data_IF_049808824518
#
_entry.id   IF_049808824518
#
_cell.length_a   1.000
_cell.length_b   1.000
_cell.length_c   1.000
_cell.angle_alpha   90.00
_cell.angle_beta   90.00
_cell.angle_gamma   90.00
#
_symmetry.space_group_name_H-M   'P 1'
#
loop_
_entity.id
_entity.type
_entity.pdbx_description
1 polymer ?
#
# COMPACT_ATOMS: atom_id res chain seq x y z
N UNK A 1 0.15 3.77 9.63
CA UNK A 1 -0.21 5.51 10.36
C UNK A 1 -0.78 6.33 9.22
N UNK A 2 -1.90 6.77 9.92
CA UNK A 2 -2.91 7.23 8.77
C UNK A 2 -2.82 9.20 9.26
N UNK A 3 -1.97 9.72 9.75
CA UNK A 3 -2.18 11.05 9.91
C UNK A 3 -2.32 11.83 11.14
N UNK A 4 -2.93 12.38 11.79
CA UNK A 4 -3.16 13.12 13.14
C UNK A 4 -4.35 12.94 13.75
N UNK A 5 -4.47 12.34 14.57
CA UNK A 5 -6.08 12.73 15.07
C UNK A 5 -6.49 13.61 15.46
N UNK A 6 -7.96 14.02 15.46
CA UNK A 6 -8.31 14.98 15.90
C UNK A 6 -8.08 15.43 17.44
N UNK A 7 -7.82 13.98 18.11
CA UNK A 7 -7.50 14.74 19.56
C UNK A 7 -6.76 13.43 20.03
N UNK A 8 -6.11 13.73 21.53
CA UNK A 8 -4.94 12.68 22.49
C UNK A 8 -5.28 11.73 21.94
N UNK A 9 -4.40 10.83 21.86
CA UNK A 9 -4.64 8.78 21.44
C UNK A 9 -3.93 8.69 22.93
N UNK A 10 -4.83 7.03 23.16
CA UNK A 10 -4.24 6.93 24.68
C UNK A 10 -2.79 6.39 24.57
N UNK A 11 -1.92 6.20 25.54
CA UNK A 11 -0.80 5.63 25.40
C UNK A 11 -0.49 4.35 25.86
N UNK A 12 -1.60 4.04 26.51
CA UNK A 12 -1.50 2.29 26.84
C UNK A 12 -1.96 1.74 25.80
N UNK A 13 -2.97 2.05 25.18
CA UNK A 13 -3.69 1.30 23.98
C UNK A 13 -2.97 1.44 22.65
N UNK A 14 -2.15 2.94 22.33
CA UNK A 14 -1.07 2.85 21.36
C UNK A 14 0.38 1.98 21.81
N UNK A 15 1.20 1.64 23.03
CA UNK A 15 1.68 1.09 23.15
C UNK A 15 1.17 -0.54 23.18
N UNK A 16 0.29 -0.95 23.06
CA UNK A 16 -0.71 -2.46 22.93
C UNK A 16 -0.44 -2.62 21.48
N UNK A 17 -0.94 -1.65 20.76
CA UNK A 17 -0.95 -1.53 19.56
C UNK A 17 0.41 -1.94 18.45
N UNK A 18 1.16 -1.18 19.15
CA UNK A 18 2.59 -1.07 18.73
C UNK A 18 3.33 -2.14 19.26
N UNK A 19 3.04 -3.03 20.00
CA UNK A 19 4.32 -4.17 20.12
C UNK A 19 4.22 -5.19 19.22
N UNK A 20 5.60 -5.31 18.99
CA UNK A 20 5.83 -6.01 17.57
C UNK A 20 5.86 -5.22 16.21
N UNK A 21 5.13 -4.04 16.11
CA UNK A 21 5.30 -3.70 14.90
C UNK A 21 6.55 -3.45 13.77
N UNK A 22 6.69 -3.86 13.16
CA UNK A 22 7.93 -3.94 11.78
C UNK A 22 8.89 -2.78 12.12
N UNK A 23 7.96 -1.60 11.59
CA UNK A 23 8.46 0.21 11.71
C UNK A 23 8.60 0.58 13.19
N UNK A 24 8.48 -0.28 14.14
CA UNK A 24 9.03 0.21 15.38
C UNK A 24 7.66 1.34 16.48
N UNK A 25 8.08 1.47 17.65
CA UNK A 25 7.22 2.12 18.50
C UNK A 25 7.06 3.57 18.58
N UNK A 26 7.35 4.39 17.55
CA UNK A 26 7.73 5.73 17.61
C UNK A 26 6.93 6.29 16.49
N UNK A 27 5.85 6.98 16.50
CA UNK A 27 4.83 7.69 15.81
C UNK A 27 5.38 8.30 15.22
N UNK A 28 5.52 8.81 13.75
CA UNK A 28 5.60 9.77 12.46
C UNK A 28 4.72 11.22 13.39
N UNK A 29 5.26 12.11 12.56
CA UNK A 29 4.93 13.29 13.11
C UNK A 29 4.25 14.27 11.58
N UNK A 30 5.21 13.63 10.10
CA UNK A 30 4.86 13.67 8.76
C UNK A 30 3.88 13.68 8.26
N UNK A 31 3.34 13.56 6.75
CA UNK A 31 2.21 12.90 6.33
C UNK A 31 2.76 11.84 5.71
N UNK A 32 2.05 10.69 5.78
CA UNK A 32 2.38 9.54 5.83
C UNK A 32 3.09 8.74 4.51
N UNK A 33 2.44 9.92 3.65
CA UNK A 33 2.48 9.48 2.01
C UNK A 33 4.26 9.93 1.32
N UNK A 34 5.25 10.54 2.64
CA UNK A 34 6.50 11.19 2.30
C UNK A 34 7.22 10.19 3.03
N UNK A 35 6.97 8.81 3.53
CA UNK A 35 7.63 7.70 3.79
C UNK A 35 7.56 6.49 3.30
N UNK A 36 7.01 6.68 1.71
CA UNK A 36 6.38 5.99 1.10
C UNK A 36 7.42 6.22 -0.62
N UNK A 37 8.32 4.90 -0.75
CA UNK A 37 9.25 4.93 -2.16
C UNK A 37 8.29 4.54 -2.95
N UNK A 38 8.80 5.30 -4.32
CA UNK A 38 7.90 4.88 -5.59
C UNK A 38 7.66 3.62 -5.66
N UNK A 39 5.76 3.63 -6.02
CA UNK A 39 5.87 1.59 -6.28
C UNK A 39 5.22 1.67 -8.15
N UNK A 40 5.02 2.83 -8.63
CA UNK A 40 4.84 2.62 -10.13
C UNK A 40 5.57 1.65 -10.69
N UNK A 41 6.70 1.79 -10.98
CA UNK A 41 7.73 1.45 -11.50
C UNK A 41 7.61 -0.44 -11.38
N UNK A 42 7.55 -0.79 -9.96
CA UNK A 42 7.52 -1.94 -9.86
C UNK A 42 6.09 -2.92 -10.14
N UNK A 43 4.91 -2.09 -10.19
CA UNK A 43 3.77 -2.35 -10.61
C UNK A 43 3.56 -2.72 -12.36
N UNK A 44 4.04 -1.63 -12.99
CA UNK A 44 4.33 -1.90 -14.45
C UNK A 44 5.20 -3.01 -14.53
N UNK A 45 6.54 -3.54 -13.99
CA UNK A 45 7.05 -4.35 -14.03
C UNK A 45 6.37 -5.74 -13.79
N UNK A 46 5.55 -5.56 -13.15
CA UNK A 46 4.83 -7.12 -12.14
C UNK A 46 3.81 -7.71 -13.66
N UNK A 47 3.43 -6.57 -14.35
CA UNK A 47 2.57 -6.17 -15.82
C UNK A 47 2.71 -6.75 -16.78
N UNK A 48 4.82 -6.24 -17.28
CA UNK A 48 5.00 -6.13 -18.14
C UNK A 48 4.34 -7.13 -19.87
N UNK A 49 4.48 -8.38 -19.12
CA UNK A 49 4.26 -9.80 -19.89
C UNK A 49 2.29 -9.93 -20.21
N UNK A 50 1.59 -9.31 -19.49
CA UNK A 50 0.15 -9.25 -19.76
C UNK A 50 -0.22 -7.56 -20.30
N UNK A 51 0.01 -6.85 -19.89
CA UNK A 51 -0.51 -5.62 -20.42
C UNK A 51 0.22 -4.07 -20.28
N UNK A 52 0.19 -3.24 -20.88
CA UNK A 52 0.75 -2.01 -20.63
C UNK A 52 -0.33 -0.94 -20.56
N UNK A 53 -1.57 -1.69 -20.16
CA UNK A 53 -2.58 -0.12 -20.49
C UNK A 53 -2.49 0.00 -19.07
N UNK A 54 -2.55 1.70 -18.57
CA UNK A 54 -2.32 2.55 -17.45
C UNK A 54 -3.98 2.09 -16.50
N UNK A 55 -4.66 1.56 -17.04
CA UNK A 55 -5.71 1.22 -16.25
C UNK A 55 -5.69 -0.11 -15.75
N UNK A 56 -5.39 -1.12 -16.12
CA UNK A 56 -4.70 -2.51 -15.84
C UNK A 56 -3.59 -2.04 -14.51
N UNK A 57 -2.92 -0.92 -15.23
CA UNK A 57 -1.53 -1.22 -13.91
C UNK A 57 -1.75 -0.44 -12.87
N UNK A 58 -2.83 0.50 -12.58
CA UNK A 58 -3.45 1.05 -11.49
C UNK A 58 -4.38 0.04 -10.95
N UNK A 59 -5.20 -0.75 -11.42
CA UNK A 59 -5.95 -2.07 -11.11
C UNK A 59 -4.81 -3.23 -9.90
N UNK A 60 -3.71 -3.41 -10.52
CA UNK A 60 -3.07 -4.30 -9.66
C UNK A 60 -2.21 -3.08 -8.98
N UNK A 61 -1.37 -2.10 -9.02
CA UNK A 61 -1.77 -1.22 -7.82
C UNK A 61 -2.20 -0.81 -6.59
N UNK A 62 -4.09 -0.97 -6.94
CA UNK A 62 -4.44 -0.63 -5.75
C UNK A 62 -5.06 -2.24 -5.16
N UNK A 63 -4.73 -2.94 -6.08
CA UNK A 63 -5.20 -4.58 -5.76
C UNK A 63 -4.38 -5.43 -6.16
N UNK A 64 -3.16 -5.67 -5.62
CA UNK A 64 -2.19 -6.42 -6.31
C UNK A 64 -3.03 -8.24 -6.14
N UNK A 65 -3.42 -8.38 -5.74
CA UNK A 65 -3.52 -9.91 -5.17
C UNK A 65 -5.16 -10.38 -6.49
N UNK A 66 -5.78 -9.85 -6.36
CA UNK A 66 -7.09 -9.54 -6.62
C UNK A 66 -7.40 -9.09 -8.06
N UNK A 67 -6.79 -8.12 -8.10
CA UNK A 67 -6.10 -7.35 -9.60
C UNK A 67 -5.63 -8.18 -10.63
N UNK A 68 -4.53 -8.71 -9.70
CA UNK A 68 -4.06 -9.48 -11.03
C UNK A 68 -4.71 -10.92 -11.80
N UNK A 69 -5.56 -11.61 -10.16
CA UNK A 69 -6.17 -12.86 -11.00
C UNK A 69 -7.68 -11.90 -11.73
N UNK A 70 -7.84 -10.98 -11.58
CA UNK A 70 -9.11 -10.31 -12.56
C UNK A 70 -8.11 -10.05 -14.03
N UNK A 71 -7.01 -9.39 -13.98
CA UNK A 71 -6.36 -9.33 -15.30
C UNK A 71 -5.90 -10.56 -15.91
N UNK A 72 -5.36 -11.58 -15.81
CA UNK A 72 -4.93 -13.04 -15.82
C UNK A 72 -6.49 -13.15 -16.65
N UNK A 73 -7.44 -12.96 -16.15
CA UNK A 73 -8.59 -13.89 -16.91
C UNK A 73 -9.15 -12.93 -17.67
N UNK A 74 -9.41 -11.61 -17.79
CA UNK A 74 -9.63 -10.72 -18.61
C UNK A 74 -8.57 -10.87 -20.17
N UNK A 75 -7.31 -10.86 -19.93
CA UNK A 75 -6.42 -11.54 -20.98
C UNK A 75 -6.45 -13.14 -21.41
N UNK A 76 -7.03 -13.97 -20.74
CA UNK A 76 -7.16 -15.12 -20.86
C UNK A 76 -8.12 -15.49 -21.84
N UNK A 77 -7.26 -15.63 -23.30
CA UNK A 77 -8.35 -16.03 -24.66
C UNK A 77 -9.14 -17.08 -24.05
#
# INVERSE_FOLDING_TARGET
LYGRPPGPVNEEVRAKALKGYPLGTTPIDVRPADTLQPEMPAAKEALKDLTQDAGDILIYALYPMTGLEFLKKKHAK
#
